data_IF_066497778641
#
_entry.id   IF_066497778641
#
_cell.length_a   1.000
_cell.length_b   1.000
_cell.length_c   1.000
_cell.angle_alpha   90.00
_cell.angle_beta   90.00
_cell.angle_gamma   90.00
#
_symmetry.space_group_name_H-M   'P 1'
#
loop_
_entity.id
_entity.type
_entity.pdbx_description
1 polymer ?
#
# COMPACT_ATOMS: atom_id res chain seq x y z
N UNK A 1 -7.42 3.49 7.72
CA UNK A 1 -6.23 3.92 7.84
C UNK A 1 -6.25 4.72 6.67
N UNK A 2 -6.92 5.86 6.88
CA UNK A 2 -7.36 7.28 5.35
C UNK A 2 -5.79 7.61 5.14
N UNK A 3 -5.36 6.92 3.81
CA UNK A 3 -4.22 7.99 3.13
C UNK A 3 -4.64 8.52 1.87
N UNK A 4 -4.15 9.79 1.37
CA UNK A 4 -4.80 10.16 0.08
C UNK A 4 -3.10 10.55 -0.37
N UNK A 5 -3.24 9.45 -1.26
CA UNK A 5 -2.38 9.49 -2.52
C UNK A 5 -3.29 10.58 -3.68
N UNK A 6 -2.37 11.85 -3.95
CA UNK A 6 -2.33 12.71 -5.27
C UNK A 6 -1.56 12.86 -5.59
N UNK A 7 -1.46 13.13 -7.31
CA UNK A 7 -0.83 13.82 -7.91
C UNK A 7 0.24 15.42 -7.75
N UNK A 8 -0.49 15.92 -6.77
CA UNK A 8 -0.21 17.35 -6.37
C UNK A 8 -0.23 17.10 -4.75
N UNK A 9 0.58 17.29 -4.23
CA UNK A 9 0.51 17.07 -2.67
C UNK A 9 0.36 18.22 -2.53
N UNK A 10 1.60 19.13 -3.06
CA UNK A 10 1.81 20.42 -2.21
C UNK A 10 0.47 21.82 -2.59
N UNK A 11 -0.47 21.28 -3.55
CA UNK A 11 -1.49 21.93 -3.54
C UNK A 11 -3.03 21.10 -2.83
N UNK A 12 -2.83 20.26 -2.41
CA UNK A 12 -4.04 19.83 -1.46
C UNK A 12 -3.59 20.31 -0.42
N UNK A 13 -2.17 19.91 0.26
CA UNK A 13 -1.95 20.69 1.64
C UNK A 13 -1.87 22.04 1.65
N UNK A 14 -2.24 22.69 0.61
CA UNK A 14 -2.27 24.59 0.56
C UNK A 14 -3.51 24.62 1.01
N UNK A 15 -4.68 24.10 -0.11
CA UNK A 15 -5.92 23.93 0.10
C UNK A 15 -6.51 23.13 1.28
N UNK A 16 -5.86 22.59 2.07
CA UNK A 16 -6.18 22.02 3.28
C UNK A 16 -5.92 23.28 4.48
N UNK A 17 -4.65 24.01 3.94
CA UNK A 17 -4.50 24.94 5.26
C UNK A 17 -5.10 26.12 5.13
N UNK A 18 -5.80 26.50 3.91
CA UNK A 18 -6.82 27.52 3.30
C UNK A 18 -8.29 27.16 4.27
N UNK A 19 -8.25 25.63 3.98
CA UNK A 19 -9.86 25.52 4.68
C UNK A 19 -9.64 25.01 6.60
N UNK A 20 -8.37 26.43 7.07
CA UNK A 20 -8.17 26.07 8.31
C UNK A 20 -7.71 25.17 9.41
N UNK A 21 -7.29 23.72 8.38
CA UNK A 21 -6.73 21.82 8.73
C UNK A 21 -5.44 22.18 9.08
N UNK A 22 -4.87 22.10 10.20
CA UNK A 22 -3.66 21.89 11.19
C UNK A 22 -2.97 21.17 10.46
N UNK A 23 -2.33 21.40 8.97
CA UNK A 23 -1.46 20.08 8.42
C UNK A 23 -0.15 20.76 8.43
N UNK A 24 1.09 19.62 8.63
CA UNK A 24 2.21 19.94 8.89
C UNK A 24 3.02 20.73 10.04
N UNK A 25 2.16 20.60 11.08
CA UNK A 25 2.44 21.64 12.29
C UNK A 25 2.51 20.76 13.15
N UNK A 26 2.79 18.89 13.73
CA UNK A 26 3.04 18.06 14.19
C UNK A 26 2.23 17.54 15.60
N UNK A 27 0.82 18.31 14.73
CA UNK A 27 -0.32 17.53 15.97
C UNK A 27 -0.01 16.58 16.43
N UNK A 28 -0.99 16.13 17.19
CA UNK A 28 -0.86 14.77 17.85
C UNK A 28 -1.42 13.34 16.92
N UNK A 29 -0.41 12.61 16.64
CA UNK A 29 -0.98 11.39 15.89
C UNK A 29 -1.49 10.66 16.63
N UNK A 30 -2.65 9.98 16.55
CA UNK A 30 -3.31 9.41 17.41
C UNK A 30 -3.70 7.52 16.98
N UNK A 31 -3.87 7.76 15.33
CA UNK A 31 -4.12 6.84 14.72
C UNK A 31 -3.36 6.75 13.90
N UNK A 32 -2.55 7.55 12.69
CA UNK A 32 -1.47 7.70 12.30
C UNK A 32 0.22 8.14 12.92
N UNK A 33 0.52 7.05 13.70
CA UNK A 33 1.36 6.97 14.24
C UNK A 33 3.02 6.64 13.27
N UNK A 34 2.76 6.65 11.95
CA UNK A 34 3.90 5.97 10.43
C UNK A 34 3.92 7.28 10.08
N UNK A 35 2.81 8.45 10.09
CA UNK A 35 2.97 9.86 9.08
C UNK A 35 4.15 10.98 9.08
N UNK A 36 5.10 10.59 8.12
CA UNK A 36 5.46 12.28 8.25
C UNK A 36 5.06 13.40 8.85
N UNK A 37 5.67 13.78 9.79
CA UNK A 37 4.96 15.16 10.35
C UNK A 37 4.42 16.35 8.92
N UNK A 38 5.07 16.56 8.37
CA UNK A 38 5.05 17.36 7.45
C UNK A 38 3.70 17.08 5.87
N UNK A 39 3.31 15.85 6.20
CA UNK A 39 2.25 15.49 5.35
C UNK A 39 1.26 14.67 6.48
N UNK A 40 1.39 15.07 7.68
CA UNK A 40 0.33 14.94 8.41
C UNK A 40 -0.71 15.78 9.05
N UNK A 41 -1.91 16.01 8.47
CA UNK A 41 -3.46 16.69 8.45
C UNK A 41 -3.81 16.14 9.81
N UNK A 42 -4.54 16.89 10.60
CA UNK A 42 -5.47 16.83 11.55
C UNK A 42 -6.58 17.98 11.25
N UNK A 43 -7.67 16.76 11.13
CA UNK A 43 -9.06 17.42 10.85
C UNK A 43 -9.82 17.14 11.73
N UNK A 44 -10.66 17.90 11.93
CA UNK A 44 -12.19 17.88 12.71
C UNK A 44 -12.75 16.20 13.15
N UNK A 45 -12.86 15.49 11.62
CA UNK A 45 -13.37 14.59 11.80
C UNK A 45 -12.44 13.22 11.95
N UNK A 46 -11.11 13.24 11.80
CA UNK A 46 -9.92 12.68 11.91
C UNK A 46 -8.87 12.73 11.80
N UNK A 47 -7.97 11.77 11.24
CA UNK A 47 -6.51 11.94 11.02
C UNK A 47 -6.01 11.60 9.65
N UNK A 48 -5.52 12.14 9.13
CA UNK A 48 -5.30 12.26 7.10
C UNK A 48 -3.76 12.53 7.09
N UNK A 49 -3.32 11.18 5.93
CA UNK A 49 -2.00 11.44 5.57
C UNK A 49 -1.85 11.54 3.86
N UNK A 50 -1.36 12.65 3.46
CA UNK A 50 -1.27 13.20 2.27
C UNK A 50 0.21 13.22 1.47
N UNK A 51 -0.17 11.58 0.83
CA UNK A 51 1.08 11.51 0.00
C UNK A 51 1.30 11.76 -1.60
N UNK A 52 2.47 12.58 -1.84
CA UNK A 52 2.00 12.32 -3.29
C UNK A 52 2.88 11.19 -4.04
N UNK A 53 2.73 10.72 -5.58
CA UNK A 53 2.97 9.86 -6.27
C UNK A 53 3.97 9.35 -6.04
N UNK A 54 5.16 10.42 -5.75
CA UNK A 54 6.61 9.96 -5.90
C UNK A 54 7.03 8.86 -4.66
N UNK A 55 5.90 9.37 -3.41
CA UNK A 55 5.99 8.60 -1.69
C UNK A 55 5.19 7.27 -2.31
N UNK A 56 4.60 6.81 -3.39
CA UNK A 56 3.78 5.75 -2.92
C UNK A 56 4.65 4.54 -2.09
N UNK A 57 6.03 4.78 -2.09
CA UNK A 57 6.90 3.28 -1.22
C UNK A 57 6.83 3.64 0.27
N UNK A 58 6.21 5.04 0.34
CA UNK A 58 6.27 5.55 2.31
C UNK A 58 4.59 4.96 2.56
N UNK A 59 3.38 4.84 1.76
CA UNK A 59 2.45 3.98 2.46
C UNK A 59 2.53 3.23 2.71
N UNK A 60 1.31 3.40 3.96
CA UNK A 60 1.56 1.88 4.80
C UNK A 60 0.56 0.88 4.42
N UNK A 61 -0.68 1.53 3.55
CA UNK A 61 -1.90 1.00 2.71
C UNK A 61 -1.60 -0.22 2.26
N UNK A 62 -0.33 0.25 0.98
CA UNK A 62 -0.15 -0.82 -0.03
C UNK A 62 1.29 -1.41 0.22
N UNK A 63 0.93 -2.73 0.83
CA UNK A 63 2.04 -3.70 1.13
C UNK A 63 2.40 -4.77 -0.29
N UNK A 64 3.65 -4.01 -0.40
CA UNK A 64 4.23 -4.88 -1.86
C UNK A 64 3.80 -6.19 -1.74
N UNK A 65 3.82 -7.08 -0.95
CA UNK A 65 3.86 -8.12 -0.35
C UNK A 65 2.27 -8.62 -1.11
N UNK A 66 0.88 -7.95 -0.71
CA UNK A 66 -0.21 -8.69 -0.77
C UNK A 66 0.02 -8.71 -2.83
N UNK A 67 0.64 -7.46 -3.11
CA UNK A 67 0.44 -7.14 -4.58
C UNK A 67 1.10 -8.45 -5.17
N UNK A 68 2.17 -9.11 -4.48
CA UNK A 68 2.94 -10.37 -5.08
C UNK A 68 2.49 -11.79 -4.78
N UNK A 69 1.57 -11.76 -2.95
CA UNK A 69 0.77 -12.68 -2.77
C UNK A 69 -0.63 -13.09 -3.30
N UNK A 70 -1.15 -11.94 -4.38
CA UNK A 70 -2.81 -12.45 -4.65
C UNK A 70 -2.73 -13.61 -5.45
N UNK A 71 -3.37 -14.52 -5.12
CA UNK A 71 -3.20 -15.72 -5.38
C UNK A 71 -4.52 -15.51 -6.59
N UNK A 72 -4.03 -14.89 -7.23
CA UNK A 72 -4.90 -15.54 -8.65
C UNK A 72 -5.17 -16.99 -8.53
N UNK A 73 -6.10 -17.15 -9.67
CA UNK A 73 -7.05 -18.38 -9.85
C UNK A 73 -5.34 -19.72 -10.84
N UNK A 74 -4.54 -18.99 -10.71
CA UNK A 74 -2.72 -20.41 -11.05
C UNK A 74 -2.97 -21.43 -9.76
N UNK A 75 -3.71 -21.48 -9.15
CA UNK A 75 -4.26 -23.04 -8.35
C UNK A 75 -4.24 -24.03 -8.78
N UNK A 76 -5.03 -24.55 -9.98
CA UNK A 76 -5.19 -25.59 -10.80
C UNK A 76 -3.82 -25.07 -11.49
N UNK A 77 -3.28 -24.43 -12.31
CA UNK A 77 -2.55 -24.53 -13.00
C UNK A 77 -1.11 -25.09 -12.48
N UNK A 78 -0.46 -24.50 -11.28
CA UNK A 78 -0.04 -25.14 -10.52
C UNK A 78 0.34 -26.13 -9.71
N UNK A 79 -1.16 -26.89 -9.82
CA UNK A 79 -0.94 -28.33 -9.58
C UNK A 79 -0.59 -29.35 -10.93
N UNK A 80 -0.96 -28.51 -11.37
CA UNK A 80 -1.36 -29.26 -13.19
C UNK A 80 0.22 -29.58 -13.44
N UNK A 81 1.20 -28.28 -13.60
CA UNK A 81 2.68 -28.10 -13.46
C UNK A 81 3.19 -29.83 -12.63
N UNK A 82 2.89 -29.53 -11.07
CA UNK A 82 3.45 -30.49 -10.55
C UNK A 82 3.39 -31.90 -10.48
N UNK A 83 2.36 -32.40 -11.22
CA UNK A 83 1.72 -33.81 -11.45
C UNK A 83 2.25 -33.83 -12.32
N UNK A 84 2.95 -32.97 -13.52
CA UNK A 84 2.92 -33.39 -14.70
C UNK A 84 4.46 -33.48 -14.61
N UNK A 85 5.71 -32.71 -13.97
CA UNK A 85 6.95 -33.05 -13.17
C UNK A 85 7.08 -34.69 -12.41
N UNK A 86 6.36 -34.53 -11.46
CA UNK A 86 6.35 -35.92 -10.60
C UNK A 86 5.98 -37.09 -11.92
N UNK A 87 5.08 -37.14 -12.73
CA UNK A 87 5.06 -38.41 -13.58
C UNK A 87 6.13 -38.04 -14.64
N UNK A 88 6.61 -37.01 -15.22
CA UNK A 88 8.00 -36.82 -15.95
C UNK A 88 8.74 -37.54 -15.06
N UNK A 89 9.24 -37.24 -13.69
CA UNK A 89 10.22 -38.34 -12.99
C UNK A 89 9.85 -39.33 -12.66
N UNK A 90 8.78 -40.05 -12.56
CA UNK A 90 8.27 -41.11 -12.10
C UNK A 90 8.80 -42.50 -13.56
N UNK A 91 8.32 -41.62 -14.77
CA UNK A 91 8.52 -42.55 -16.15
C UNK A 91 10.21 -42.42 -16.47
N UNK A 92 10.82 -40.88 -15.84
CA UNK A 92 12.30 -41.35 -16.42
C UNK A 92 13.31 -42.22 -15.07
N UNK A 93 12.48 -42.85 -14.26
CA UNK A 93 13.43 -43.78 -13.42
C UNK A 93 12.94 -45.34 -13.43
N UNK A 94 11.88 -45.06 -14.33
CA UNK A 94 11.46 -46.54 -14.98
C UNK A 94 12.06 -46.79 -16.11
N UNK A 95 12.27 -46.12 -17.13
CA UNK A 95 13.34 -46.44 -18.55
C UNK A 95 14.98 -45.95 -17.80
#
# INVERSE_FOLDING_TARGET
MPELLTKHPDLTLKLLKEAKIPCGTGAQQTILKACPKDQFCSLPSGELCIYGTNQISEMAQIHPVEFLFKPGNLGPLSALILIALVIGIWIGTKF
#
